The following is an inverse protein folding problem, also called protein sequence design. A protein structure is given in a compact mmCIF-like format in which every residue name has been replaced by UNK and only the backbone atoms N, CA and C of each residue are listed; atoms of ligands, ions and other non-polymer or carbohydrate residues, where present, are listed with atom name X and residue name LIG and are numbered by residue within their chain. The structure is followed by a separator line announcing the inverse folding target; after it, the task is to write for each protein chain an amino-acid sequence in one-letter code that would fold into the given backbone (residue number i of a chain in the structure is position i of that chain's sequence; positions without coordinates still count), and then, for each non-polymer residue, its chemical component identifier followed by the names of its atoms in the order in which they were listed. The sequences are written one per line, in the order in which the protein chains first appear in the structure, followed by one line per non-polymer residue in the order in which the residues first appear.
data_IF_581515656230
#
_entry.id   IF_581515656230
#
_cell.length_a   1.000
_cell.length_b   1.000
_cell.length_c   1.000
_cell.angle_alpha   90.00
_cell.angle_beta   90.00
_cell.angle_gamma   90.00
#
_symmetry.space_group_name_H-M   'P 1'
#
loop_
_entity.id
_entity.type
_entity.pdbx_description
1 polymer ?
#
# COMPACT_ATOMS: atom_id res chain seq x y z
N UNK A 1 -16.12 -27.61 57.92
CA UNK A 1 -15.94 -26.53 57.38
C UNK A 1 -14.96 -26.14 56.40
N UNK A 2 -15.07 -25.98 55.60
CA UNK A 2 -13.58 -25.91 54.52
C UNK A 2 -12.84 -24.63 54.81
N UNK A 3 -11.68 -25.15 54.93
CA UNK A 3 -10.05 -23.80 54.48
C UNK A 3 -9.20 -24.58 54.14
N UNK A 4 -9.05 -24.47 52.73
CA UNK A 4 -8.24 -24.99 52.00
C UNK A 4 -7.32 -23.80 52.16
N UNK A 5 -5.87 -24.13 52.55
CA UNK A 5 -5.38 -22.84 52.58
C UNK A 5 -4.05 -23.43 51.36
N UNK A 6 -4.14 -22.78 50.32
CA UNK A 6 -3.46 -22.54 49.19
C UNK A 6 -1.80 -22.02 49.11
N UNK A 7 -0.47 -22.36 49.16
CA UNK A 7 0.48 -21.94 49.24
C UNK A 7 1.00 -21.37 48.11
N UNK A 8 1.23 -20.15 47.69
CA UNK A 8 2.15 -19.70 47.07
C UNK A 8 2.63 -20.73 45.44
N UNK A 9 1.71 -20.13 44.73
CA UNK A 9 2.68 -20.13 43.15
C UNK A 9 2.88 -18.42 42.80
N UNK A 10 4.07 -18.55 43.01
CA UNK A 10 4.66 -17.10 41.99
C UNK A 10 4.48 -16.56 40.52
N UNK A 11 3.38 -16.49 40.38
CA UNK A 11 2.93 -16.57 39.09
C UNK A 11 4.24 -15.46 38.54
N UNK A 12 5.25 -15.32 37.86
CA UNK A 12 5.84 -14.21 37.12
C UNK A 12 4.58 -13.89 36.19
N UNK A 13 4.07 -12.83 35.87
CA UNK A 13 3.12 -11.84 35.41
C UNK A 13 4.53 -11.51 34.30
N UNK A 14 4.48 -11.81 33.01
CA UNK A 14 5.54 -11.23 31.84
C UNK A 14 4.41 -9.72 32.07
N UNK A 15 5.30 -8.85 32.48
CA UNK A 15 5.24 -7.02 32.67
C UNK A 15 4.75 -7.09 30.85
N UNK A 16 3.73 -6.88 30.62
CA UNK A 16 2.79 -6.48 29.51
C UNK A 16 3.75 -4.96 28.85
N UNK A 17 5.07 -5.40 27.99
CA UNK A 17 5.81 -4.77 27.51
C UNK A 17 4.54 -4.07 26.65
N UNK A 18 3.76 -3.24 26.44
CA UNK A 18 3.35 -2.40 25.38
C UNK A 18 4.35 -1.57 24.78
N UNK A 19 4.77 -2.54 23.48
CA UNK A 19 5.85 -2.11 22.75
C UNK A 19 4.61 -0.25 22.52
N UNK A 20 4.73 0.78 22.93
CA UNK A 20 4.60 1.65 22.41
C UNK A 20 4.98 2.42 21.16
N UNK A 21 4.84 2.08 20.26
CA UNK A 21 5.42 2.20 18.50
C UNK A 21 5.88 3.99 18.89
N UNK A 22 7.01 4.48 19.16
CA UNK A 22 7.53 5.86 18.69
C UNK A 22 6.93 6.25 17.82
N UNK A 23 6.17 7.55 17.14
CA UNK A 23 6.09 7.97 15.94
C UNK A 23 7.29 8.23 14.93
N UNK A 24 7.53 7.18 14.26
CA UNK A 24 8.42 7.28 13.25
C UNK A 24 8.96 8.69 12.92
N UNK A 25 10.41 8.72 12.42
CA UNK A 25 10.78 10.00 11.80
C UNK A 25 10.28 10.51 10.44
N UNK A 26 10.46 11.68 10.23
CA UNK A 26 10.15 12.22 9.20
C UNK A 26 11.15 10.70 7.66
N UNK A 27 12.42 11.07 8.16
CA UNK A 27 13.68 10.30 7.51
C UNK A 27 13.18 8.76 7.52
N UNK A 28 12.85 8.35 8.34
CA UNK A 28 12.43 6.72 8.51
C UNK A 28 11.26 6.23 7.71
N UNK A 29 10.60 6.98 7.33
CA UNK A 29 9.09 6.90 6.95
C UNK A 29 9.46 7.38 5.26
N UNK A 30 10.46 8.14 4.76
CA UNK A 30 10.67 8.20 3.28
C UNK A 30 11.35 6.95 3.05
N UNK A 31 12.76 6.65 3.94
CA UNK A 31 13.06 5.26 3.77
C UNK A 31 12.63 4.32 3.55
N UNK A 32 11.70 3.62 4.56
CA UNK A 32 10.30 2.85 4.39
C UNK A 32 9.74 3.16 2.79
N UNK A 33 9.55 3.70 2.34
CA UNK A 33 8.39 4.29 1.46
C UNK A 33 9.32 3.81 0.16
N UNK A 34 10.57 4.34 -0.10
CA UNK A 34 11.30 4.11 -0.99
C UNK A 34 12.30 2.13 -1.13
N UNK A 35 12.07 1.71 -0.13
CA UNK A 35 12.52 0.35 0.05
C UNK A 35 11.25 -0.16 0.16
N UNK A 36 9.80 -0.02 -0.12
CA UNK A 36 8.84 -0.43 -0.74
C UNK A 36 8.82 -0.78 -2.15
N UNK A 37 8.86 0.81 -2.44
CA UNK A 37 8.72 0.76 -4.27
C UNK A 37 10.51 -0.28 -4.36
N UNK A 38 11.02 -0.17 -3.99
CA UNK A 38 12.38 -1.05 -4.32
C UNK A 38 11.62 -2.55 -4.86
N UNK A 39 11.06 -3.10 -3.90
CA UNK A 39 10.49 -4.67 -3.27
C UNK A 39 9.78 -4.75 -4.66
N UNK A 40 8.62 -3.45 -4.49
CA UNK A 40 7.60 -3.55 -5.68
C UNK A 40 8.43 -3.48 -7.03
N UNK A 41 9.39 -2.99 -7.41
CA UNK A 41 9.94 -3.32 -8.58
C UNK A 41 10.70 -3.87 -9.02
N UNK A 42 11.86 -4.54 -8.04
CA UNK A 42 12.28 -5.88 -7.85
C UNK A 42 11.15 -7.23 -8.32
N UNK A 43 9.58 -7.12 -7.69
CA UNK A 43 8.81 -8.07 -7.87
C UNK A 43 8.33 -8.10 -9.50
N UNK A 44 8.00 -6.75 -9.93
CA UNK A 44 7.57 -6.51 -11.31
C UNK A 44 8.47 -6.97 -12.00
N UNK A 45 9.86 -6.44 -11.85
CA UNK A 45 11.13 -7.15 -12.94
C UNK A 45 11.11 -8.11 -13.11
N UNK A 46 11.10 -9.52 -11.85
CA UNK A 46 11.00 -10.71 -12.03
C UNK A 46 9.59 -11.28 -12.47
N UNK A 47 8.70 -10.90 -12.29
CA UNK A 47 7.10 -11.87 -12.81
C UNK A 47 6.78 -11.04 -14.15
N UNK A 48 7.28 -9.94 -14.08
CA UNK A 48 7.17 -9.82 -15.65
C UNK A 48 7.88 -10.01 -16.59
N UNK A 49 9.08 -10.15 -16.38
CA UNK A 49 10.82 -10.63 -17.22
C UNK A 49 10.68 -9.42 -17.57
N UNK A 50 10.89 -8.03 -17.45
CA UNK A 50 11.35 -6.54 -17.55
C UNK A 50 12.45 -6.56 -18.14
N UNK A 51 12.70 -5.48 -19.50
CA UNK A 51 13.57 -5.22 -20.19
C UNK A 51 13.87 -4.03 -19.03
N UNK A 52 15.54 -3.88 -18.90
CA UNK A 52 16.17 -2.93 -18.62
C UNK A 52 15.78 -1.22 -18.54
N UNK A 53 15.24 -1.25 -20.24
CA UNK A 53 14.41 -0.03 -20.20
C UNK A 53 12.97 0.29 -19.59
N UNK A 54 12.29 -0.64 -19.14
CA UNK A 54 11.25 -1.43 -18.71
C UNK A 54 11.24 -0.75 -17.42
N UNK A 55 12.46 -1.35 -16.67
CA UNK A 55 12.43 -1.14 -15.61
C UNK A 55 12.79 -0.01 -15.11
N UNK A 56 13.13 0.82 -15.46
CA UNK A 56 13.67 2.23 -15.69
C UNK A 56 12.30 3.28 -15.64
N UNK A 57 11.72 2.65 -16.76
CA UNK A 57 10.00 3.45 -16.86
C UNK A 57 8.96 3.07 -15.29
N UNK A 58 9.27 1.45 -14.90
CA UNK A 58 8.47 0.87 -13.87
C UNK A 58 8.42 1.59 -12.96
N UNK A 59 10.27 2.41 -12.71
CA UNK A 59 10.80 2.64 -11.22
C UNK A 59 10.03 4.17 -11.61
N UNK A 60 10.61 4.99 -12.67
CA UNK A 60 10.17 6.31 -12.50
C UNK A 60 8.69 6.91 -12.04
N UNK A 61 7.58 5.58 -12.76
CA UNK A 61 6.76 5.69 -12.61
C UNK A 61 5.99 5.46 -11.15
N UNK A 62 6.22 4.43 -10.08
CA UNK A 62 6.03 4.29 -9.38
C UNK A 62 6.80 5.54 -8.00
N UNK A 63 8.02 5.83 -8.30
CA UNK A 63 8.62 6.75 -7.31
C UNK A 63 7.58 7.83 -7.26
N UNK A 64 7.54 8.81 -8.65
CA UNK A 64 6.42 9.75 -9.00
C UNK A 64 5.28 9.30 -8.54
N UNK A 65 4.59 8.84 -8.73
CA UNK A 65 2.81 8.37 -8.19
C UNK A 65 2.53 8.00 -6.98
N UNK A 66 3.44 7.46 -6.84
CA UNK A 66 3.92 6.46 -5.10
C UNK A 66 3.65 7.90 -3.88
N UNK A 67 4.63 9.23 -4.58
CA UNK A 67 5.07 10.04 -4.07
C UNK A 67 4.18 11.17 -3.69
N UNK A 68 4.01 11.54 -5.20
CA UNK A 68 2.39 12.40 -5.11
C UNK A 68 0.68 11.93 -4.25
N UNK A 69 0.81 10.68 -4.42
CA UNK A 69 -0.16 9.94 -3.80
C UNK A 69 -0.27 10.10 -2.23
N UNK A 70 1.36 10.05 -1.59
CA UNK A 70 1.53 10.37 -0.37
C UNK A 70 1.38 11.41 -0.07
N UNK A 71 1.76 12.80 -0.73
CA UNK A 71 1.83 13.81 -0.38
C UNK A 71 0.15 14.22 -0.39
N UNK A 72 -0.77 13.83 -1.27
CA UNK A 72 -1.95 14.34 -1.22
C UNK A 72 -2.88 13.51 -0.13
N UNK A 73 -2.34 12.46 0.55
CA UNK A 73 -3.22 11.79 1.57
C UNK A 73 -3.08 12.80 2.78
N UNK A 74 -1.06 13.14 2.80
CA UNK A 74 -0.98 13.72 3.47
C UNK A 74 -1.83 14.99 3.94
N UNK A 75 -1.64 15.93 2.99
CA UNK A 75 -2.65 17.29 2.68
C UNK A 75 -4.30 16.95 3.01
N UNK A 76 -4.72 16.52 2.41
CA UNK A 76 -6.13 15.64 3.41
C UNK A 76 -6.05 15.37 4.84
N UNK A 77 -4.94 14.45 5.42
CA UNK A 77 -4.65 14.18 6.71
C UNK A 77 -4.68 15.60 7.43
N UNK A 78 -3.66 16.78 7.00
CA UNK A 78 -3.12 17.63 7.66
C UNK A 78 -4.62 18.71 7.39
N UNK A 79 -5.91 18.72 6.26
CA UNK A 79 -6.76 19.23 6.81
C UNK A 79 -8.11 18.95 7.51
N UNK A 80 -7.48 17.65 8.31
CA UNK A 80 -8.74 16.99 8.48
C UNK A 80 -9.69 16.55 8.16
N UNK A 81 -9.86 15.92 7.28
CA UNK A 81 -10.83 15.55 5.93
C UNK A 81 -11.18 14.14 6.64
N UNK A 82 -12.21 13.90 7.24
CA UNK A 82 -13.01 12.77 8.50
C UNK A 82 -13.71 11.78 7.35
N UNK A 83 -13.53 12.17 5.78
CA UNK A 83 -14.63 11.18 5.27
C UNK A 83 -13.32 10.29 4.55
N UNK A 84 -14.05 9.00 5.27
CA UNK A 84 -12.69 8.39 4.29
C UNK A 84 -12.75 7.86 3.05
N UNK A 85 -13.99 7.99 2.08
CA UNK A 85 -14.04 8.30 1.10
C UNK A 85 -13.31 8.88 0.05
N UNK A 86 -13.03 10.14 0.51
CA UNK A 86 -12.18 11.09 -0.16
C UNK A 86 -10.98 10.35 -0.54
N UNK A 87 -10.32 9.67 1.07
CA UNK A 87 -8.92 8.87 0.52
C UNK A 87 -8.57 7.63 -0.20
N UNK A 88 -9.81 7.13 -0.37
CA UNK A 88 -10.13 6.19 -1.07
C UNK A 88 -10.08 6.82 -2.77
N UNK A 89 -11.01 7.68 -2.90
CA UNK A 89 -11.23 8.51 -4.26
C UNK A 89 -9.48 8.87 -4.63
N UNK A 90 -8.69 9.30 -4.07
CA UNK A 90 -7.16 10.07 -4.25
C UNK A 90 -6.85 8.41 -4.82
N UNK A 91 -6.71 7.17 -3.45
CA UNK A 91 -5.94 6.06 -3.84
C UNK A 91 -6.58 5.50 -5.52
N UNK A 92 -7.74 5.50 -5.45
CA UNK A 92 -8.20 5.12 -6.71
C UNK A 92 -7.47 5.96 -8.14
N UNK A 93 -7.60 6.90 -7.65
CA UNK A 93 -7.18 8.01 -9.29
C UNK A 93 -5.54 7.68 -9.60
N UNK A 94 -4.46 7.56 -8.50
CA UNK A 94 -3.15 7.46 -8.50
C UNK A 94 -3.22 5.82 -8.78
N UNK A 95 -3.86 5.07 -8.82
CA UNK A 95 -3.58 3.29 -9.06
C UNK A 95 -4.08 2.97 -10.04
N UNK A 96 -5.29 3.54 -11.19
CA UNK A 96 -5.96 4.24 -12.21
C UNK A 96 -4.57 4.80 -13.05
N UNK A 97 -4.16 5.85 -12.64
CA UNK A 97 -2.93 6.21 -13.01
C UNK A 97 -1.78 5.33 -13.31
N UNK A 98 -1.63 4.92 -12.75
CA UNK A 98 -0.51 3.86 -12.67
C UNK A 98 -0.38 2.77 -13.52
N UNK A 99 -1.94 2.02 -13.62
CA UNK A 99 -2.39 1.24 -14.46
C UNK A 99 -2.10 1.65 -15.50
N UNK A 100 -3.30 2.90 -16.01
CA UNK A 100 -2.69 3.05 -17.50
C UNK A 100 -1.35 3.58 -18.28
N UNK A 101 -0.15 3.80 -17.31
CA UNK A 101 1.31 3.80 -17.34
C UNK A 101 1.86 2.61 -17.72
N UNK A 102 1.63 1.54 -16.98
CA UNK A 102 2.06 0.15 -17.29
C UNK A 102 1.34 -0.14 -18.55
N UNK A 103 0.07 -0.11 -18.42
CA UNK A 103 -0.54 -0.75 -20.24
C UNK A 103 0.58 -0.07 -20.90
N UNK A 104 1.01 1.22 -21.32
CA UNK A 104 2.02 1.77 -22.63
C UNK A 104 2.97 1.38 -22.30
N UNK A 105 3.64 0.54 -21.48
CA UNK A 105 5.30 0.24 -21.67
C UNK A 105 5.35 -0.91 -21.53
N UNK A 106 4.36 -1.84 -21.04
CA UNK A 106 4.35 -3.46 -21.41
C UNK A 106 3.84 -3.97 -22.88
N UNK A 107 4.60 -4.99 -22.90
CA UNK A 107 4.39 -5.88 -23.94
C UNK A 107 2.77 -6.28 -23.78
N UNK A 108 2.04 -6.59 -24.68
CA UNK A 108 0.78 -7.60 -24.88
C UNK A 108 1.22 -8.43 -23.98
N UNK A 109 2.38 -9.44 -23.57
CA UNK A 109 2.19 -10.89 -22.85
C UNK A 109 2.46 -10.15 -21.75
N UNK A 110 3.03 -9.42 -21.18
CA UNK A 110 3.80 -8.78 -20.27
C UNK A 110 2.56 -8.18 -19.34
N UNK A 111 1.59 -7.42 -20.13
CA UNK A 111 0.18 -7.05 -19.53
C UNK A 111 -0.53 -7.80 -19.16
N UNK A 112 -0.75 -8.95 -20.56
CA UNK A 112 -1.55 -10.26 -19.82
C UNK A 112 -1.07 -10.98 -18.33
N UNK A 113 -0.14 -11.47 -18.31
CA UNK A 113 0.73 -11.19 -17.11
C UNK A 113 0.14 -10.24 -16.03
N UNK A 114 0.76 -9.70 -15.95
CA UNK A 114 0.60 -8.27 -14.53
C UNK A 114 -0.89 -8.51 -14.69
N UNK A 115 -2.24 -8.21 -15.57
CA UNK A 115 -3.72 -8.36 -15.43
C UNK A 115 -3.66 -9.68 -14.19
N UNK A 116 -3.07 -10.99 -14.64
CA UNK A 116 -3.44 -12.29 -14.23
C UNK A 116 -3.00 -12.39 -12.39
N UNK A 117 -1.89 -11.43 -12.42
CA UNK A 117 -1.45 -10.95 -10.96
C UNK A 117 -2.32 -10.74 -10.03
N UNK A 118 -3.25 -10.49 -10.68
CA UNK A 118 -4.49 -9.19 -9.37
C UNK A 118 -5.06 -8.23 -10.39
N UNK A 119 -4.23 -7.42 -10.71
CA UNK A 119 -3.81 -6.20 -11.46
C UNK A 119 -5.22 -6.15 -12.36
N UNK A 120 -6.00 -7.37 -13.09
CA UNK A 120 -7.60 -6.99 -13.47
C UNK A 120 -8.26 -6.91 -12.36
N UNK A 121 -8.39 -7.61 -11.46
CA UNK A 121 -9.59 -7.75 -10.42
C UNK A 121 -9.03 -6.52 -9.46
N UNK A 122 -7.91 -5.77 -9.34
CA UNK A 122 -8.10 -4.63 -8.50
C UNK A 122 -8.67 -3.69 -9.16
N UNK A 123 -8.53 -3.74 -10.57
CA UNK A 123 -8.87 -2.55 -11.77
C UNK A 123 -10.43 -2.59 -11.74
N UNK A 124 -10.97 -3.81 -12.36
CA UNK A 124 -12.62 -3.90 -11.59
C UNK A 124 -13.37 -3.77 -10.58
N UNK A 125 -12.45 -4.09 -9.36
CA UNK A 125 -12.98 -3.16 -8.18
C UNK A 125 -13.13 -1.82 -7.81
N UNK A 126 -11.80 -0.89 -8.18
CA UNK A 126 -12.02 0.24 -8.82
C UNK A 126 -13.41 0.77 -9.66
N UNK A 127 -13.24 0.40 -10.95
CA UNK A 127 -14.69 0.45 -11.37
C UNK A 127 -15.74 0.60 -10.92
N UNK A 128 -15.89 -0.77 -10.20
CA UNK A 128 -17.11 -0.80 -9.56
C UNK A 128 -17.41 0.04 -8.59
N UNK A 129 -16.23 0.96 -7.57
CA UNK A 129 -16.29 2.23 -6.93
C UNK A 129 -16.55 2.97 -7.55
N UNK A 130 -16.27 3.79 -8.53
CA UNK A 130 -16.25 5.00 -9.44
C UNK A 130 -17.13 4.69 -9.95
N UNK A 131 -18.13 3.16 -10.03
CA UNK A 131 -19.46 3.17 -11.07
C UNK A 131 -21.01 3.38 -10.01
N UNK A 132 -20.42 3.28 -8.46
CA UNK A 132 -21.37 3.34 -7.48
C UNK A 132 -21.58 5.36 -6.94
N UNK A 133 -20.20 5.75 -7.12
CA UNK A 133 -20.47 7.25 -6.76
C UNK A 133 -21.39 8.08 -7.95
N UNK A 134 -21.27 7.71 -8.88
CA UNK A 134 -22.05 8.13 -10.10
C UNK A 134 -23.31 7.80 -10.57
N UNK A 135 -23.86 6.97 -9.33
CA UNK A 135 -25.32 6.81 -9.31
C UNK A 135 -25.74 7.47 -8.50
N UNK A 136 -25.20 8.11 -7.62
CA UNK A 136 -25.62 9.41 -6.40
C UNK A 136 -25.82 10.52 -7.03
#
# INVERSE_FOLDING_TARGET
MKKIIIMVALCLLPAVASAQQQPKSEEERQKEFYEAIEKQIERLTTMLSLEDWQVFYVDSILTHDYKAMQEEVMDLSKAKVSNSDIYYDVQDRWMEQIYQSFQKILSEDQWAKYQKSGAARDKKARDKRAAKKNKQ
#
